data_IF_553883177299
#
_entry.id   IF_553883177299
#
_cell.length_a   1.000
_cell.length_b   1.000
_cell.length_c   1.000
_cell.angle_alpha   90.00
_cell.angle_beta   90.00
_cell.angle_gamma   90.00
#
_symmetry.space_group_name_H-M   'P 1'
#
loop_
_entity.id
_entity.type
_entity.pdbx_description
1 polymer ?
#
# COMPACT_ATOMS: atom_id res chain seq x y z
N UNK A 1 14.69 -0.03 -34.05
CA UNK A 1 14.76 -1.19 -33.79
C UNK A 1 14.95 -2.17 -32.33
N UNK A 2 13.99 -2.47 -31.73
CA UNK A 2 14.52 -3.71 -30.82
C UNK A 2 15.64 -3.71 -30.02
N UNK A 3 15.61 -3.46 -28.73
CA UNK A 3 16.42 -4.21 -27.63
C UNK A 3 16.03 -5.31 -26.73
N UNK A 4 16.75 -6.42 -26.67
CA UNK A 4 16.38 -7.78 -26.36
C UNK A 4 15.69 -8.37 -25.05
N UNK A 5 14.73 -8.73 -25.08
CA UNK A 5 14.40 -10.12 -23.73
C UNK A 5 15.68 -10.56 -23.32
N UNK A 6 15.79 -10.87 -22.34
CA UNK A 6 17.04 -11.91 -21.89
C UNK A 6 16.18 -12.86 -20.86
N UNK A 7 16.10 -14.08 -21.36
CA UNK A 7 15.59 -15.25 -20.82
C UNK A 7 16.43 -15.15 -19.28
N UNK A 8 15.53 -15.70 -18.65
CA UNK A 8 16.39 -16.66 -17.23
C UNK A 8 16.13 -18.39 -17.68
N UNK A 9 17.33 -18.95 -17.96
CA UNK A 9 16.97 -20.64 -18.21
C UNK A 9 18.06 -20.91 -16.89
N UNK A 10 17.51 -21.86 -16.12
CA UNK A 10 18.12 -22.40 -15.09
C UNK A 10 17.93 -22.08 -13.73
N UNK A 11 17.64 -23.04 -12.96
CA UNK A 11 17.33 -22.60 -11.52
C UNK A 11 18.82 -21.98 -10.56
N UNK A 12 18.67 -20.95 -10.44
CA UNK A 12 19.35 -20.40 -9.22
C UNK A 12 18.74 -18.91 -8.63
N UNK A 13 18.14 -18.61 -7.72
CA UNK A 13 17.43 -17.99 -7.24
C UNK A 13 19.03 -16.57 -7.28
N UNK A 14 18.93 -15.29 -7.67
CA UNK A 14 20.23 -14.58 -7.68
C UNK A 14 19.91 -13.82 -6.67
N UNK A 15 20.52 -13.06 -5.71
CA UNK A 15 20.75 -12.23 -4.66
C UNK A 15 20.05 -11.05 -5.60
N UNK A 16 19.34 -10.65 -4.25
CA UNK A 16 18.81 -9.22 -4.95
C UNK A 16 19.12 -7.77 -4.58
N UNK A 17 20.20 -7.24 -5.56
CA UNK A 17 20.54 -5.70 -5.90
C UNK A 17 20.35 -5.00 -6.50
N UNK A 18 19.29 -5.40 -7.62
CA UNK A 18 19.17 -4.50 -8.81
C UNK A 18 17.36 -4.34 -8.72
N UNK A 19 16.50 -4.84 -7.59
CA UNK A 19 15.49 -4.74 -7.26
C UNK A 19 15.00 -3.85 -7.14
N UNK A 20 15.74 -3.06 -5.90
CA UNK A 20 15.57 -1.84 -4.96
C UNK A 20 15.93 -0.86 -5.82
N UNK A 21 16.67 -0.39 -6.83
CA UNK A 21 16.74 0.37 -7.61
C UNK A 21 15.38 1.08 -8.67
N UNK A 22 15.32 -0.38 -9.47
CA UNK A 22 13.99 0.27 -10.30
C UNK A 22 12.91 0.48 -9.63
N UNK A 23 12.56 -0.14 -8.42
CA UNK A 23 11.47 0.33 -7.52
C UNK A 23 11.74 1.76 -7.12
N UNK A 24 12.49 2.33 -6.63
CA UNK A 24 13.17 3.12 -6.44
C UNK A 24 12.54 4.66 -7.45
N UNK A 25 13.23 4.80 -8.55
CA UNK A 25 12.77 4.98 -10.08
C UNK A 25 11.26 5.12 -10.32
N UNK A 26 10.56 3.44 -10.21
CA UNK A 26 9.60 3.77 -10.51
C UNK A 26 8.44 4.68 -9.67
N UNK A 27 8.96 4.86 -8.15
CA UNK A 27 8.07 5.15 -7.40
C UNK A 27 8.29 6.89 -7.42
N UNK A 28 9.78 7.23 -8.05
CA UNK A 28 10.04 8.25 -7.91
C UNK A 28 9.06 9.28 -9.52
N UNK A 29 9.06 8.09 -10.02
CA UNK A 29 8.20 9.04 -11.86
C UNK A 29 6.80 8.48 -11.97
N UNK A 30 6.48 7.58 -10.98
CA UNK A 30 5.03 7.33 -11.32
C UNK A 30 3.78 7.79 -9.91
N UNK A 31 4.63 7.50 -8.86
CA UNK A 31 3.40 8.14 -7.76
C UNK A 31 3.89 9.75 -7.05
N UNK A 32 2.17 10.05 -7.78
CA UNK A 32 2.24 11.57 -7.35
C UNK A 32 2.24 12.07 -6.16
N UNK A 33 3.05 12.82 -5.41
CA UNK A 33 2.99 13.50 -4.07
C UNK A 33 3.31 12.47 -2.48
N UNK A 34 3.82 11.42 -2.96
CA UNK A 34 3.41 10.70 -1.62
C UNK A 34 5.34 10.93 -1.64
N UNK A 35 6.10 11.75 -0.95
CA UNK A 35 7.82 12.09 -0.07
C UNK A 35 7.46 11.02 0.77
N UNK A 36 6.67 11.00 1.71
CA UNK A 36 6.99 10.73 2.94
C UNK A 36 6.59 8.22 2.77
N UNK A 37 5.71 8.14 1.62
CA UNK A 37 5.37 7.03 1.33
C UNK A 37 6.65 6.29 0.83
N UNK A 38 7.23 7.29 -0.12
CA UNK A 38 7.79 6.27 -1.12
C UNK A 38 9.17 6.68 -0.37
N UNK A 39 9.88 7.38 0.69
CA UNK A 39 11.00 7.54 1.49
C UNK A 39 10.76 5.84 2.59
N UNK A 40 9.65 5.67 3.11
CA UNK A 40 9.24 4.72 3.74
C UNK A 40 9.28 3.43 3.60
N UNK A 41 8.81 3.18 2.50
CA UNK A 41 8.45 1.92 1.91
C UNK A 41 9.88 1.59 1.15
N UNK A 42 10.86 2.46 0.65
CA UNK A 42 12.12 2.53 0.26
C UNK A 42 12.94 1.97 1.11
N UNK A 43 13.20 3.01 2.34
CA UNK A 43 14.02 2.37 3.68
C UNK A 43 13.57 0.83 4.11
N UNK A 44 12.39 0.86 4.36
CA UNK A 44 11.66 -0.42 4.91
C UNK A 44 12.19 -1.78 4.22
N UNK A 45 11.66 -1.82 2.81
CA UNK A 45 12.34 -2.85 2.25
C UNK A 45 13.74 -3.26 1.96
N UNK A 46 14.38 -1.80 1.78
CA UNK A 46 15.99 -1.99 1.61
C UNK A 46 16.24 -2.74 2.74
N UNK A 47 16.30 -1.74 3.83
CA UNK A 47 16.51 -2.90 5.23
C UNK A 47 16.26 -4.63 5.31
N UNK A 48 14.83 -4.34 4.76
CA UNK A 48 14.68 -5.81 5.01
C UNK A 48 15.13 -7.06 4.33
N UNK A 49 15.00 -6.83 3.03
CA UNK A 49 15.80 -7.31 1.58
C UNK A 49 17.44 -7.63 2.00
N UNK A 50 17.85 -6.95 2.27
CA UNK A 50 19.25 -6.40 2.36
C UNK A 50 19.88 -7.76 4.10
N UNK A 51 18.75 -8.08 4.91
CA UNK A 51 19.11 -8.79 5.63
C UNK A 51 18.92 -10.01 5.42
N UNK A 52 20.02 -10.74 5.37
CA UNK A 52 19.38 -12.43 5.40
C UNK A 52 18.92 -13.17 6.04
N UNK A 53 18.53 -12.79 7.38
CA UNK A 53 18.64 -13.45 8.32
C UNK A 53 17.28 -12.51 9.19
N UNK A 54 16.30 -12.05 8.91
CA UNK A 54 15.69 -11.00 9.10
C UNK A 54 14.85 -12.29 10.45
N UNK A 55 15.14 -10.97 11.86
CA UNK A 55 14.34 -11.74 12.91
C UNK A 55 12.66 -11.55 13.09
N UNK A 56 12.11 -11.19 12.22
CA UNK A 56 10.51 -11.19 12.06
C UNK A 56 10.38 -10.76 10.40
N UNK A 57 8.56 -11.09 10.24
CA UNK A 57 8.67 -10.76 8.75
C UNK A 57 8.45 -9.23 8.92
N UNK A 58 8.80 -8.64 7.39
CA UNK A 58 7.98 -6.85 7.36
C UNK A 58 6.89 -7.06 7.47
N UNK A 59 6.72 -5.78 8.05
CA UNK A 59 5.23 -5.20 8.73
C UNK A 59 5.04 -4.09 7.76
N UNK A 60 3.89 -3.83 6.72
CA UNK A 60 3.77 -2.20 6.52
C UNK A 60 2.33 -1.91 6.43
N UNK A 61 1.71 -1.14 7.31
CA UNK A 61 0.30 -0.39 7.18
C UNK A 61 -0.16 0.71 6.34
N UNK A 62 -0.33 0.60 5.38
CA UNK A 62 -0.24 2.03 4.59
C UNK A 62 -1.94 2.81 4.67
N UNK A 63 -2.14 4.18 5.23
CA UNK A 63 -3.07 4.72 5.58
C UNK A 63 -3.25 5.63 4.92
N UNK A 64 -4.36 6.31 4.44
CA UNK A 64 -5.05 7.76 3.74
C UNK A 64 -6.02 7.49 3.07
N UNK A 65 -6.53 8.76 2.30
CA UNK A 65 -7.69 8.48 1.54
C UNK A 65 -7.50 8.06 0.65
N UNK A 66 -8.78 7.56 0.12
CA UNK A 66 -8.93 6.86 -1.56
C UNK A 66 -8.18 7.33 -2.58
N UNK A 67 -7.83 6.73 -3.70
CA UNK A 67 -7.10 7.32 -4.90
C UNK A 67 -5.64 7.76 -4.38
N UNK A 68 -4.81 7.49 -3.47
CA UNK A 68 -3.79 8.46 -3.09
C UNK A 68 -2.35 7.55 -3.51
N UNK A 69 -2.94 6.64 -3.65
CA UNK A 69 -1.75 5.48 -4.30
C UNK A 69 -1.41 3.68 -3.70
N UNK A 70 -2.40 3.87 -2.04
CA UNK A 70 -1.59 2.73 -1.49
C UNK A 70 -1.65 1.37 -2.58
N UNK A 71 -2.72 0.94 -3.12
CA UNK A 71 -2.88 -0.19 -4.14
C UNK A 71 -2.09 -0.47 -5.37
N UNK A 72 -1.60 0.93 -5.83
CA UNK A 72 -0.68 1.46 -6.61
C UNK A 72 0.82 1.09 -6.19
N UNK A 73 1.09 1.28 -5.19
CA UNK A 73 2.55 1.07 -3.88
C UNK A 73 1.99 -0.54 -3.64
N UNK A 74 1.52 -1.03 -3.72
CA UNK A 74 1.45 -2.77 -3.28
C UNK A 74 1.81 -3.12 -4.14
N UNK A 75 0.88 -2.90 -5.21
CA UNK A 75 1.28 -3.78 -6.85
C UNK A 75 2.65 -3.36 -7.35
N UNK A 76 3.22 -2.35 -7.07
CA UNK A 76 4.52 -1.95 -7.32
C UNK A 76 5.90 -2.71 -7.06
N UNK A 77 5.27 -3.23 -5.66
CA UNK A 77 6.00 -3.83 -4.43
C UNK A 77 6.21 -5.48 -5.24
N UNK A 78 4.68 -5.96 -5.54
CA UNK A 78 4.58 -7.12 -5.65
C UNK A 78 5.24 -7.35 -7.01
N UNK A 79 5.25 -6.70 -7.87
CA UNK A 79 6.07 -6.82 -9.46
C UNK A 79 7.45 -6.95 -9.45
N UNK A 80 7.73 -6.11 -8.85
CA UNK A 80 9.42 -6.15 -8.86
C UNK A 80 10.16 -7.13 -7.44
N UNK A 81 9.24 -7.62 -6.32
CA UNK A 81 9.66 -8.37 -5.77
C UNK A 81 9.57 -10.18 -6.37
N UNK A 82 8.13 -10.21 -7.16
CA UNK A 82 7.65 -11.35 -7.19
C UNK A 82 7.34 -11.59 -8.93
N UNK A 83 8.49 -12.58 -9.66
CA UNK A 83 8.26 -12.59 -11.14
C UNK A 83 6.49 -13.30 -11.48
N UNK A 84 5.89 -12.30 -12.12
CA UNK A 84 4.26 -12.04 -12.21
C UNK A 84 3.52 -10.97 -11.63
N UNK A 85 4.12 -10.75 -10.82
CA UNK A 85 3.81 -9.60 -9.97
C UNK A 85 2.41 -10.25 -9.06
N UNK A 86 1.53 -9.44 -9.36
CA UNK A 86 -0.02 -9.88 -8.12
C UNK A 86 -0.21 -11.01 -8.73
N UNK A 87 0.06 -12.04 -9.72
CA UNK A 87 -0.55 -13.14 -10.64
C UNK A 87 0.41 -14.33 -9.93
N UNK A 88 1.71 -13.92 -9.17
CA UNK A 88 2.60 -14.93 -8.72
C UNK A 88 2.02 -15.61 -7.29
N UNK A 89 2.11 -17.07 -7.76
CA UNK A 89 1.53 -17.88 -6.34
C UNK A 89 1.99 -17.83 -5.42
N UNK A 90 3.06 -17.00 -5.05
CA UNK A 90 3.74 -16.55 -3.64
C UNK A 90 3.35 -14.68 -3.41
N UNK A 91 1.81 -14.23 -3.85
CA UNK A 91 1.48 -13.15 -3.48
C UNK A 91 0.10 -13.61 -3.53
N UNK A 92 -0.51 -13.30 -2.58
CA UNK A 92 -1.80 -13.64 -1.66
C UNK A 92 -2.39 -12.05 -1.23
N UNK A 93 -3.65 -11.69 -2.09
CA UNK A 93 -4.24 -10.82 -2.33
C UNK A 93 -5.52 -11.01 -1.51
N UNK A 94 -5.95 -10.32 -0.11
CA UNK A 94 -7.31 -10.41 0.53
C UNK A 94 -8.42 -9.17 0.67
N UNK A 95 -9.03 -9.35 0.07
CA UNK A 95 -10.16 -8.06 0.52
C UNK A 95 -11.31 -8.54 1.37
N UNK A 96 -11.60 -8.05 2.49
CA UNK A 96 -12.71 -8.47 3.27
C UNK A 96 -14.02 -8.21 2.92
N UNK A 97 -14.12 -7.77 1.71
CA UNK A 97 -15.66 -7.55 1.43
C UNK A 97 -15.91 -9.26 0.78
N UNK A 98 -15.07 -9.44 0.03
CA UNK A 98 -15.00 -10.68 -0.99
C UNK A 98 -15.04 -12.13 -0.10
N UNK A 99 -13.78 -12.01 0.45
CA UNK A 99 -13.10 -12.97 1.53
C UNK A 99 -14.25 -13.25 2.67
N UNK A 100 -14.59 -12.38 3.08
CA UNK A 100 -15.60 -12.52 5.03
C UNK A 100 -16.67 -11.50 4.36
N UNK A 101 -17.30 -11.92 3.66
CA UNK A 101 -18.70 -11.00 3.52
C UNK A 101 -19.88 -11.31 4.97
N UNK A 102 -19.93 -12.40 5.25
CA UNK A 102 -20.60 -13.22 6.10
C UNK A 102 -20.22 -13.25 8.42
N UNK A 103 -20.82 -11.69 8.43
CA UNK A 103 -20.09 -11.82 10.29
C UNK A 103 -20.09 -12.75 10.84
N UNK A 104 -21.48 -13.58 10.80
CA UNK A 104 -21.85 -14.77 10.82
C UNK A 104 -20.88 -16.04 11.40
N UNK A 105 -19.95 -15.96 9.88
CA UNK A 105 -18.96 -16.77 10.00
C UNK A 105 -17.70 -16.76 10.65
N UNK A 106 -17.46 -15.82 11.52
CA UNK A 106 -16.42 -15.39 11.82
C UNK A 106 -15.31 -16.14 12.21
N UNK A 107 -15.66 -17.60 12.88
CA UNK A 107 -15.15 -18.29 13.73
C UNK A 107 -13.97 -19.64 12.35
N UNK A 108 -15.40 -19.70 11.54
CA UNK A 108 -14.58 -20.49 10.81
C UNK A 108 -13.79 -19.57 9.38
N UNK A 109 -14.17 -18.10 9.56
CA UNK A 109 -13.25 -17.37 8.94
C UNK A 109 -11.44 -17.17 9.48
N UNK A 110 -11.77 -17.47 10.81
CA UNK A 110 -10.49 -17.49 11.92
C UNK A 110 -9.62 -18.44 11.24
N UNK A 111 -10.33 -19.48 11.44
CA UNK A 111 -9.51 -21.28 11.02
C UNK A 111 -9.14 -21.43 9.80
N UNK A 112 -9.99 -20.16 8.69
CA UNK A 112 -9.09 -20.94 7.61
C UNK A 112 -8.01 -19.75 7.16
N UNK A 113 -8.28 -18.55 7.51
CA UNK A 113 -7.15 -17.87 7.57
C UNK A 113 -6.26 -18.19 7.81
N UNK A 114 -5.97 -18.39 9.34
CA UNK A 114 -4.69 -19.34 9.97
C UNK A 114 -4.17 -20.41 9.30
N UNK A 115 -5.31 -21.54 8.40
CA UNK A 115 -4.67 -22.33 7.85
C UNK A 115 -3.75 -22.39 6.61
N UNK A 116 -4.56 -21.31 6.46
CA UNK A 116 -3.74 -20.67 4.38
C UNK A 116 -2.76 -19.63 5.21
N UNK A 117 -2.60 -18.95 5.83
CA UNK A 117 -1.62 -18.35 5.74
C UNK A 117 0.01 -19.20 6.06
N UNK A 118 -0.66 -20.15 7.34
CA UNK A 118 0.22 -21.17 7.58
C UNK A 118 0.57 -22.22 6.52
N UNK A 119 -0.08 -22.62 5.56
CA UNK A 119 0.13 -23.35 4.26
C UNK A 119 0.87 -23.11 3.25
N UNK A 120 0.85 -21.95 2.82
CA UNK A 120 1.28 -21.28 2.09
C UNK A 120 2.47 -21.08 2.67
N UNK A 121 2.89 -20.29 3.74
CA UNK A 121 4.25 -20.17 4.37
C UNK A 121 5.04 -21.31 4.61
N UNK A 122 4.33 -22.61 4.95
CA UNK A 122 4.75 -23.55 4.79
C UNK A 122 5.22 -24.21 3.33
N UNK A 123 4.72 -23.44 2.47
CA UNK A 123 5.13 -24.22 1.02
C UNK A 123 6.25 -22.89 0.66
N UNK A 124 6.24 -21.66 1.24
CA UNK A 124 7.37 -20.56 0.86
C UNK A 124 7.34 -19.60 1.66
N UNK A 125 8.79 -19.58 2.65
CA UNK A 125 8.84 -18.93 3.96
C UNK A 125 9.22 -17.27 3.30
N UNK A 126 8.56 -16.95 1.55
CA UNK A 126 8.83 -15.45 0.68
C UNK A 126 7.71 -15.59 0.33
N UNK A 127 6.76 -15.54 0.91
CA UNK A 127 5.17 -14.82 0.55
C UNK A 127 5.11 -13.46 0.49
N UNK A 128 4.43 -12.94 -0.24
CA UNK A 128 4.01 -11.42 0.30
C UNK A 128 2.42 -11.99 0.41
N UNK A 129 1.90 -11.44 1.70
CA UNK A 129 0.43 -11.15 2.16
C UNK A 129 -0.44 -9.63 2.09
N UNK A 130 -0.94 -9.65 1.13
CA UNK A 130 -1.88 -8.01 1.24
C UNK A 130 -3.33 -8.25 1.64
N UNK A 131 -3.45 -7.31 2.77
CA UNK A 131 -4.88 -7.19 3.24
C UNK A 131 -5.35 -5.71 2.74
N UNK A 132 -6.21 -5.75 1.80
CA UNK A 132 -6.88 -4.73 1.06
C UNK A 132 -8.15 -4.20 2.19
N UNK A 133 -8.60 -2.78 1.76
CA UNK A 133 -9.94 -1.94 2.88
C UNK A 133 -9.46 -2.86 4.10
N UNK A 134 -8.82 -2.71 5.21
CA UNK A 134 -8.85 -2.76 6.57
C UNK A 134 -9.74 -2.50 7.68
N UNK A 135 -10.30 -1.22 6.93
CA UNK A 135 -11.51 -0.59 8.10
C UNK A 135 -12.91 -1.52 7.35
N UNK A 136 -12.72 -2.33 6.49
CA UNK A 136 -13.72 -3.23 6.50
C UNK A 136 -13.65 -4.65 6.92
N UNK A 137 -12.74 -4.79 7.94
CA UNK A 137 -11.99 -5.95 8.42
C UNK A 137 -12.93 -6.62 9.63
N UNK A 138 -13.74 -7.71 9.28
CA UNK A 138 -14.20 -7.95 10.84
C UNK A 138 -13.59 -8.04 11.75
N UNK A 139 -14.34 -7.53 12.74
CA UNK A 139 -13.51 -7.51 14.52
C UNK A 139 -13.24 -8.93 14.68
N UNK A 140 -11.77 -8.77 15.57
CA UNK A 140 -11.42 -10.22 15.62
C UNK A 140 -10.40 -11.08 14.98
N UNK A 141 -10.82 -10.66 13.55
CA UNK A 141 -10.08 -11.94 12.39
C UNK A 141 -8.49 -11.35 12.55
N UNK A 142 -8.12 -10.33 12.66
CA UNK A 142 -6.43 -9.86 12.79
C UNK A 142 -5.67 -10.82 13.66
N UNK A 143 -6.33 -10.88 15.09
CA UNK A 143 -5.76 -11.56 16.18
C UNK A 143 -5.10 -12.88 15.50
N UNK A 144 -5.61 -13.11 14.67
CA UNK A 144 -5.12 -15.28 13.85
C UNK A 144 -3.63 -14.66 13.59
N UNK A 145 -3.43 -13.38 12.77
CA UNK A 145 -2.28 -13.71 12.37
C UNK A 145 -1.41 -12.86 13.26
N UNK A 146 -1.65 -12.34 14.33
CA UNK A 146 -0.56 -12.19 15.24
C UNK A 146 0.54 -12.40 15.11
N UNK A 147 0.58 -14.14 15.61
CA UNK A 147 1.85 -14.97 16.21
C UNK A 147 2.71 -15.01 14.57
N UNK A 148 2.02 -14.68 13.34
CA UNK A 148 2.93 -14.68 12.29
C UNK A 148 3.57 -13.37 12.12
N UNK A 149 3.10 -12.67 12.80
CA UNK A 149 3.46 -10.90 12.56
C UNK A 149 5.38 -10.52 13.47
N UNK A 150 5.29 -11.56 14.66
CA UNK A 150 6.24 -11.12 15.66
C UNK A 150 7.00 -12.24 15.39
N UNK A 151 8.33 -11.89 16.40
CA UNK A 151 9.89 -12.77 16.32
C UNK A 151 9.44 -13.85 16.94
N UNK A 152 8.05 -14.71 16.99
CA UNK A 152 8.28 -15.97 17.34
C UNK A 152 8.85 -17.19 16.58
N UNK A 153 9.83 -17.68 16.82
CA UNK A 153 10.36 -18.44 15.57
C UNK A 153 9.62 -19.62 15.55
N UNK A 154 9.52 -20.23 14.41
CA UNK A 154 9.29 -21.49 13.99
C UNK A 154 8.03 -21.92 14.23
N UNK A 155 6.99 -21.90 13.85
CA UNK A 155 6.25 -23.14 13.86
C UNK A 155 6.43 -24.21 12.82
N UNK A 156 7.02 -25.04 13.04
CA UNK A 156 7.12 -26.55 11.92
C UNK A 156 8.54 -26.00 11.70
N UNK A 157 9.28 -25.90 11.94
CA UNK A 157 10.69 -26.12 10.93
C UNK A 157 11.11 -24.88 10.06
N UNK A 158 9.95 -23.85 9.24
CA UNK A 158 9.76 -23.12 8.40
C UNK A 158 10.27 -21.54 8.90
N UNK A 159 11.07 -20.87 8.15
CA UNK A 159 11.57 -19.91 8.24
C UNK A 159 10.22 -18.54 8.16
N UNK A 160 9.39 -18.10 8.46
CA UNK A 160 8.51 -17.26 8.25
C UNK A 160 8.75 -16.17 8.32
N UNK A 161 10.18 -15.59 9.14
CA UNK A 161 10.29 -14.40 9.03
C UNK A 161 10.89 -13.49 8.13
N UNK A 162 11.14 -14.23 6.67
CA UNK A 162 11.31 -13.76 5.33
C UNK A 162 10.11 -13.46 4.70
N UNK A 163 9.03 -13.04 5.11
CA UNK A 163 7.44 -12.96 4.75
C UNK A 163 7.25 -11.54 4.98
N UNK A 164 6.38 -11.12 3.95
CA UNK A 164 5.95 -9.84 3.68
C UNK A 164 4.21 -9.67 3.77
N UNK A 165 3.94 -8.38 5.06
CA UNK A 165 2.70 -8.22 5.01
C UNK A 165 2.19 -6.59 5.25
N UNK A 166 1.57 -6.43 3.77
CA UNK A 166 1.37 -5.02 3.50
C UNK A 166 -0.20 -4.92 3.99
N UNK A 167 -1.05 -4.27 5.05
CA UNK A 167 -1.96 -3.50 5.17
C UNK A 167 -2.51 -2.25 4.51
N UNK A 168 -3.86 -2.45 4.22
CA UNK A 168 -3.98 -0.85 3.35
C UNK A 168 -5.58 -0.84 3.60
N UNK A 169 -5.30 0.44 4.94
CA UNK A 169 -6.45 1.04 5.13
C UNK A 169 -7.05 2.43 4.49
N UNK A 170 -8.29 2.70 4.82
CA UNK A 170 -8.60 4.09 4.74
C UNK A 170 -8.74 4.87 5.80
N UNK A 171 -8.58 4.22 6.72
CA UNK A 171 -8.48 4.91 8.05
C UNK A 171 -7.39 5.68 8.47
N UNK A 172 -7.70 7.08 8.76
CA UNK A 172 -6.97 8.03 9.37
C UNK A 172 -6.79 9.02 8.41
N UNK A 173 -7.54 8.69 7.30
CA UNK A 173 -7.75 9.37 6.07
C UNK A 173 -7.91 11.02 6.12
N UNK A 174 -8.90 10.91 6.94
CA UNK A 174 -9.33 12.54 7.03
C UNK A 174 -8.67 13.23 8.05
N UNK A 175 -8.11 12.90 8.87
CA UNK A 175 -6.78 13.03 9.74
C UNK A 175 -5.93 13.74 9.09
N UNK A 176 -5.13 12.83 8.30
CA UNK A 176 -4.48 12.99 7.40
C UNK A 176 -4.39 14.42 6.08
N UNK A 177 -5.73 13.88 6.36
CA UNK A 177 -6.42 15.18 5.01
C UNK A 177 -6.48 16.81 6.14
N UNK A 178 -6.63 16.61 7.04
CA UNK A 178 -6.69 17.74 7.85
C UNK A 178 -5.27 18.12 8.20
N UNK A 179 -4.22 17.46 8.25
CA UNK A 179 -3.08 17.82 8.90
C UNK A 179 -2.05 18.65 7.15
N UNK A 180 -2.53 17.94 6.24
CA UNK A 180 -2.38 18.65 5.33
C UNK A 180 -2.69 19.96 4.53
N UNK A 181 -4.41 20.23 5.10
CA UNK A 181 -4.86 21.21 5.13
C UNK A 181 -4.41 22.27 6.09
N UNK A 182 -4.06 21.85 7.22
CA UNK A 182 -3.51 23.00 8.13
C UNK A 182 -2.06 23.46 7.78
N UNK A 183 -1.11 22.46 7.32
CA UNK A 183 0.25 22.63 6.73
C UNK A 183 -0.01 23.52 5.34
N UNK A 184 -0.76 23.41 4.44
CA UNK A 184 -1.27 24.71 3.88
C UNK A 184 -1.66 25.85 4.45
N UNK A 185 -2.18 25.75 4.95
CA UNK A 185 -3.11 27.52 6.07
C UNK A 185 -1.87 28.02 6.30
N UNK A 186 -1.20 27.51 6.79
CA UNK A 186 0.03 27.79 7.46
C UNK A 186 1.02 28.74 6.49
N UNK A 187 1.31 27.91 5.05
CA UNK A 187 2.04 28.38 4.21
C UNK A 187 3.31 27.37 4.62
N UNK A 188 3.13 26.29 5.03
CA UNK A 188 4.19 25.18 4.67
C UNK A 188 3.97 24.64 3.34
N UNK A 189 5.10 24.66 2.61
CA UNK A 189 5.12 23.45 1.88
C UNK A 189 4.67 22.05 2.19
N UNK A 190 4.28 21.14 1.17
CA UNK A 190 3.65 19.84 1.79
C UNK A 190 5.10 18.92 2.21
N UNK A 191 6.26 19.12 1.24
CA UNK A 191 7.18 18.28 1.81
C UNK A 191 7.87 18.66 3.43
N UNK A 192 7.52 19.49 3.67
CA UNK A 192 7.62 19.60 5.12
C UNK A 192 6.79 18.63 6.17
N UNK A 193 5.88 18.17 5.69
CA UNK A 193 5.10 18.34 6.75
C UNK A 193 5.81 16.12 7.37
N UNK A 194 6.03 16.41 8.51
CA UNK A 194 6.98 15.00 9.45
C UNK A 194 5.96 13.85 9.80
N UNK A 195 6.83 13.04 9.61
CA UNK A 195 5.94 11.53 9.86
C UNK A 195 5.66 11.46 11.22
N UNK A 196 5.64 12.60 12.04
CA UNK A 196 5.88 12.14 13.27
C UNK A 196 4.37 13.40 13.77
N UNK A 197 4.33 14.18 12.87
CA UNK A 197 2.88 14.81 12.90
C UNK A 197 1.71 13.73 12.38
N UNK A 198 2.03 12.67 11.79
CA UNK A 198 1.05 11.64 10.92
C UNK A 198 0.94 10.74 11.52
N UNK A 199 2.40 10.00 12.60
CA UNK A 199 1.92 9.05 13.21
C UNK A 199 0.57 8.95 14.18
N UNK A 200 1.02 9.56 15.16
CA UNK A 200 -0.44 10.06 16.41
C UNK A 200 -1.47 10.15 15.89
N UNK A 201 -1.92 11.18 14.98
CA UNK A 201 -2.96 10.98 14.03
C UNK A 201 -3.48 9.65 13.51
N UNK A 202 -2.88 8.92 12.55
CA UNK A 202 -3.29 7.67 12.20
C UNK A 202 -3.74 6.69 13.45
N UNK A 203 -2.71 6.45 14.34
CA UNK A 203 -2.52 5.31 15.42
C UNK A 203 -4.20 5.63 16.10
N UNK A 204 -4.40 6.62 16.37
CA UNK A 204 -5.65 7.52 17.39
C UNK A 204 -7.07 6.99 16.19
N UNK A 205 -7.11 7.50 15.17
CA UNK A 205 -7.89 6.99 14.22
C UNK A 205 -8.14 5.71 13.85
N UNK A 206 -6.91 4.85 14.21
CA UNK A 206 -7.10 3.03 14.41
C UNK A 206 -7.57 2.96 15.74
N UNK A 207 -7.06 3.00 16.71
CA UNK A 207 -7.45 3.12 18.05
C UNK A 207 -9.23 3.60 18.56
N UNK A 208 -9.18 4.50 18.05
CA UNK A 208 -10.50 4.81 18.61
C UNK A 208 -11.94 4.56 17.76
N UNK A 209 -11.71 3.33 16.65
CA UNK A 209 -12.49 2.93 15.78
C UNK A 209 -13.08 1.32 16.37
N UNK A 210 -13.77 1.29 17.02
CA UNK A 210 -13.59 -0.19 17.62
C UNK A 210 -13.82 -1.37 16.63
N UNK A 211 -14.31 -1.12 15.25
CA UNK A 211 -14.76 -1.91 14.23
C UNK A 211 -13.09 -2.21 13.29
N UNK A 212 -12.14 -1.26 13.55
CA UNK A 212 -11.38 -1.61 12.40
C UNK A 212 -10.29 -2.69 12.54
N UNK A 213 -9.98 -3.87 11.82
CA UNK A 213 -9.25 -4.35 11.70
C UNK A 213 -7.79 -4.87 12.89
N UNK A 214 -7.39 -3.94 13.00
CA UNK A 214 -6.41 -4.19 14.21
C UNK A 214 -6.93 -3.78 15.34
N UNK A 215 -8.13 -3.43 15.40
CA UNK A 215 -8.30 -2.86 16.90
C UNK A 215 -8.95 -4.48 17.36
N UNK A 216 -8.84 -4.65 19.18
CA UNK A 216 -8.35 -5.58 19.95
C UNK A 216 -7.15 -6.75 19.56
N UNK A 217 -6.60 -6.66 18.49
CA UNK A 217 -6.12 -7.35 17.70
C UNK A 217 -4.62 -7.85 18.60
N UNK A 218 -4.18 -6.76 19.28
CA UNK A 218 -2.39 -6.90 19.58
C UNK A 218 -1.53 -6.37 18.84
N UNK A 219 -2.00 -6.04 17.62
CA UNK A 219 -0.99 -6.15 16.68
C UNK A 219 -0.17 -4.88 16.99
N UNK A 220 -1.08 -3.35 17.25
CA UNK A 220 -0.71 -2.04 17.52
C UNK A 220 0.19 -2.43 18.89
N UNK A 221 -0.44 -2.77 20.03
CA UNK A 221 -0.10 -2.80 21.07
C UNK A 221 1.89 -3.15 21.51
N UNK A 222 1.52 -4.76 20.78
CA UNK A 222 2.89 -5.13 20.82
C UNK A 222 3.46 -4.74 20.13
N UNK A 223 3.29 -3.47 19.19
CA UNK A 223 4.39 -3.02 18.53
C UNK A 223 4.79 -3.83 16.52
N UNK A 224 4.20 -4.80 16.22
CA UNK A 224 3.96 -5.63 15.47
C UNK A 224 4.33 -5.08 14.02
N UNK A 225 4.23 -3.79 13.76
CA UNK A 225 3.94 -2.65 12.56
C UNK A 225 6.11 -2.47 12.77
N UNK A 226 6.63 -2.86 11.17
CA UNK A 226 7.58 -1.29 11.36
C UNK A 226 7.85 -0.48 10.63
N UNK A 227 6.52 -0.11 9.91
CA UNK A 227 6.39 1.25 9.44
C UNK A 227 4.87 1.53 9.30
N UNK A 228 4.40 2.92 9.53
CA UNK A 228 3.38 2.94 9.59
C UNK A 228 2.99 4.23 8.22
N UNK A 229 3.02 4.15 7.29
CA UNK A 229 2.76 4.43 5.66
C UNK A 229 1.97 5.54 5.37
N UNK A 230 1.80 6.42 5.58
CA UNK A 230 0.40 7.58 5.19
C UNK A 230 0.98 8.42 3.88
N UNK A 231 -0.39 8.21 3.25
CA UNK A 231 -0.81 8.61 2.04
C UNK A 231 -1.27 9.79 2.04
N UNK A 232 -1.20 11.06 1.86
CA UNK A 232 -1.56 12.26 1.66
C UNK A 232 -2.37 12.51 0.85
N UNK A 233 -3.59 13.61 0.89
CA UNK A 233 -3.88 13.77 -0.30
C UNK A 233 -3.79 14.65 -1.70
N UNK A 234 -4.19 14.72 -2.65
CA UNK A 234 -3.49 14.90 -3.94
C UNK A 234 -4.32 16.12 -4.23
N UNK A 235 -3.11 17.20 -4.68
CA UNK A 235 -3.35 18.34 -5.26
C UNK A 235 -3.51 18.04 -6.99
N UNK A 236 -3.85 19.40 -7.72
CA UNK A 236 -4.25 19.55 -9.13
C UNK A 236 -3.33 18.94 -9.74
N UNK A 237 -2.37 19.67 -9.25
CA UNK A 237 -1.01 19.32 -9.92
C UNK A 237 -0.58 17.53 -9.87
N UNK A 238 -0.72 17.45 -8.94
CA UNK A 238 -0.70 15.89 -8.97
C UNK A 238 -1.45 14.69 -9.69
N UNK A 239 -2.37 15.46 -9.58
CA UNK A 239 -3.95 15.06 -10.67
C UNK A 239 -3.55 15.10 -12.41
N UNK A 240 -2.87 15.92 -12.22
CA UNK A 240 -2.21 16.21 -13.49
C UNK A 240 -1.03 15.37 -13.81
N UNK A 241 -0.14 14.70 -13.05
CA UNK A 241 0.79 13.84 -13.18
C UNK A 241 -0.09 12.41 -13.37
N UNK A 242 -1.08 12.21 -12.67
CA UNK A 242 -1.54 10.80 -12.84
C UNK A 242 -2.30 11.07 -14.13
N UNK A 243 -2.75 12.01 -14.35
CA UNK A 243 -3.40 11.75 -15.76
C UNK A 243 -2.14 11.40 -17.76
N UNK A 244 -1.15 12.41 -16.92
CA UNK A 244 -0.11 12.30 -17.94
C UNK A 244 0.39 10.73 -18.08
N UNK A 245 0.85 9.86 -16.46
CA UNK A 245 0.83 8.49 -16.86
C UNK A 245 0.50 7.62 -17.23
N UNK A 246 -1.47 8.23 -17.23
CA UNK A 246 -2.07 6.81 -17.79
C UNK A 246 -2.36 7.30 -18.97
N UNK A 247 -2.13 8.13 -19.70
CA UNK A 247 -2.37 8.35 -21.02
C UNK A 247 -0.65 7.65 -21.55
N UNK A 248 0.05 7.86 -21.20
CA UNK A 248 1.61 7.24 -21.58
C UNK A 248 1.43 5.69 -21.31
N UNK A 249 0.87 5.35 -20.36
CA UNK A 249 0.28 3.72 -20.29
C UNK A 249 -0.57 3.55 -21.76
N UNK A 250 -1.62 3.97 -21.48
CA UNK A 250 -2.21 3.49 -22.70
C UNK A 250 -1.18 4.37 -24.54
N UNK A 251 0.13 4.42 -24.23
CA UNK A 251 1.03 4.75 -25.67
C UNK A 251 -0.18 6.05 -26.10
N UNK A 252 -1.01 6.95 -25.68
CA UNK A 252 -1.21 8.32 -26.21
C UNK A 252 -0.44 9.35 -25.68
N UNK A 253 -0.57 10.51 -27.09
CA UNK A 253 0.07 11.64 -26.55
C UNK A 253 -0.20 12.73 -25.65
N UNK A 254 -0.10 13.41 -24.74
CA UNK A 254 -0.74 14.13 -23.84
C UNK A 254 -1.44 15.65 -24.68
N UNK A 255 -2.62 15.35 -25.25
CA UNK A 255 -3.46 16.47 -25.81
C UNK A 255 -3.68 17.52 -24.42
N UNK A 256 -3.13 18.91 -24.12
CA UNK A 256 -3.54 19.76 -23.21
C UNK A 256 -4.66 19.69 -22.80
N UNK A 257 -5.84 19.48 -23.88
CA UNK A 257 -7.27 19.65 -23.67
C UNK A 257 -7.95 18.73 -23.22
N UNK A 258 -7.36 17.57 -23.50
CA UNK A 258 -7.83 16.19 -22.79
C UNK A 258 -7.64 16.39 -21.53
N UNK A 259 -6.09 16.64 -20.68
CA UNK A 259 -5.54 17.03 -19.53
C UNK A 259 -6.72 18.06 -18.93
N UNK A 260 -6.58 19.04 -19.16
CA UNK A 260 -7.83 19.99 -18.80
C UNK A 260 -8.64 19.42 -18.36
N UNK A 261 -9.57 18.66 -19.34
CA UNK A 261 -11.01 18.53 -19.37
C UNK A 261 -10.98 17.60 -18.02
N UNK A 262 -10.05 16.47 -18.12
CA UNK A 262 -10.36 15.57 -16.81
C UNK A 262 -9.93 16.05 -15.68
N UNK A 263 -9.16 17.32 -15.99
CA UNK A 263 -8.91 18.12 -14.52
C UNK A 263 -10.44 19.16 -13.82
N UNK A 264 -10.27 19.71 -14.78
CA UNK A 264 -11.78 20.12 -14.68
C UNK A 264 -13.09 19.57 -14.05
N UNK A 265 -13.27 18.24 -15.14
CA UNK A 265 -14.49 17.92 -14.44
C UNK A 265 -14.28 17.08 -12.68
N UNK A 266 -13.00 16.92 -12.52
CA UNK A 266 -12.12 16.38 -11.60
C UNK A 266 -12.87 17.59 -9.76
N UNK A 267 -13.74 17.02 -8.98
CA UNK A 267 -14.02 17.39 -7.68
C UNK A 267 -13.00 17.58 -6.70
N UNK A 268 -12.93 18.87 -6.03
CA UNK A 268 -11.80 18.96 -5.40
C UNK A 268 -12.50 19.78 -3.69
N UNK A 269 -11.87 18.96 -2.72
CA UNK A 269 -12.23 19.75 -1.21
C UNK A 269 -11.13 20.69 -0.95
N UNK A 270 -11.57 21.21 0.49
CA UNK A 270 -12.75 21.42 1.10
C UNK A 270 -13.37 22.79 -0.65
N UNK A 271 -14.39 23.00 -0.45
CA UNK A 271 -15.48 23.91 -1.22
C UNK A 271 -14.50 25.05 -1.46
N UNK A 272 -14.25 25.94 -0.37
CA UNK A 272 -13.70 27.06 -0.64
C UNK A 272 -12.46 27.09 -1.10
N UNK A 273 -11.52 26.33 -0.96
CA UNK A 273 -9.91 26.47 -1.28
C UNK A 273 -9.43 25.60 -2.65
N UNK A 274 -10.53 24.39 -2.76
CA UNK A 274 -11.02 23.69 -4.14
C UNK A 274 -9.23 22.76 -3.95
N UNK A 275 -8.73 22.71 -3.01
CA UNK A 275 -7.17 21.91 -3.23
C UNK A 275 -7.07 20.82 -3.28
N UNK A 276 -7.36 19.89 -2.67
CA UNK A 276 -7.65 18.31 -2.65
C UNK A 276 -8.47 17.76 -3.56
N UNK A 277 -8.11 16.64 -4.09
CA UNK A 277 -9.03 15.77 -5.13
C UNK A 277 -9.62 14.98 -4.08
N UNK A 278 -11.36 14.69 -4.45
CA UNK A 278 -12.20 14.01 -3.41
C UNK A 278 -11.71 12.72 -3.26
N UNK A 279 -10.90 12.05 -5.05
CA UNK A 279 -11.12 10.44 -5.15
C UNK A 279 -10.02 10.46 -5.67
N UNK A 280 -9.04 11.44 -5.09
CA UNK A 280 -7.53 11.23 -6.09
C UNK A 280 -7.11 11.20 -7.31
N UNK A 281 -6.66 10.19 -7.68
CA UNK A 281 -6.13 9.40 -9.15
C UNK A 281 -7.07 8.22 -9.31
N UNK A 282 -8.36 7.93 -8.50
CA UNK A 282 -8.57 6.65 -8.81
C UNK A 282 -9.89 6.76 -9.97
N UNK A 283 -10.44 7.88 -10.35
CA UNK A 283 -11.46 8.17 -11.60
C UNK A 283 -10.93 8.64 -12.74
N UNK A 284 -9.40 8.63 -12.97
CA UNK A 284 -8.90 9.40 -13.99
C UNK A 284 -8.82 8.28 -15.35
N UNK A 285 -8.46 7.42 -15.14
CA UNK A 285 -8.40 6.23 -16.40
C UNK A 285 -9.94 6.51 -17.38
N UNK A 286 -10.81 6.48 -16.52
CA UNK A 286 -12.61 6.52 -16.71
C UNK A 286 -12.69 7.70 -17.54
N UNK A 287 -11.88 8.88 -16.69
CA UNK A 287 -12.69 10.21 -17.30
C UNK A 287 -11.66 10.38 -18.75
N UNK A 288 -10.76 9.99 -18.92
CA UNK A 288 -9.65 9.98 -20.30
C UNK A 288 -10.49 9.48 -21.26
N UNK A 289 -11.22 8.21 -20.83
CA UNK A 289 -11.91 7.10 -21.84
C UNK A 289 -12.92 7.96 -22.48
N UNK A 290 -13.73 8.86 -21.46
CA UNK A 290 -14.39 10.01 -21.98
C UNK A 290 -14.47 11.20 -22.92
N UNK A 291 -13.42 11.50 -22.43
CA UNK A 291 -13.03 12.61 -23.36
C UNK A 291 -12.22 12.42 -24.47
N UNK A 292 -11.58 11.45 -24.67
CA UNK A 292 -10.85 10.93 -26.01
C UNK A 292 -11.71 10.14 -27.33
#
# INVERSE_FOLDING_TARGET
MTFPLNLCLGGMCPHHPPVALGLECDLAQHLAGQHLAKALVVKALKAFVRDPAPTKPLVLSLHGWTGTGKSYVSSLLAHYLFQGGLRSPRVHHFSPVIHFPHPSHIERYKKDLKSWVQGNLTACGRSLFLFDEMDKMPPGLMEVLRPFLGSSWVVYGTNYRKAIFIFISNTGGEQINQVALEAWRSRRDREEILLQELEPVISRAVLDNPHHGFSHSGIMEERLLDAVVPFLPLQRHHVRHCVLNELAQLGLEPRDEVVQAVLDSTTFFPEDEQLFSSNGCKTVASRISFFL
#
